data_IF_269758073111
#
_entry.id   IF_269758073111
#
_cell.length_a   1.000
_cell.length_b   1.000
_cell.length_c   1.000
_cell.angle_alpha   90.00
_cell.angle_beta   90.00
_cell.angle_gamma   90.00
#
_symmetry.space_group_name_H-M   'P 1'
#
loop_
_entity.id
_entity.type
_entity.pdbx_description
1 polymer ?
#
# COMPACT_ATOMS: atom_id res chain seq x y z
N UNK A 1 9.78 -17.55 10.06
CA UNK A 1 10.16 -16.89 11.41
C UNK A 1 9.67 -17.11 12.44
N UNK A 2 8.11 -17.07 12.44
CA UNK A 2 7.16 -17.37 13.71
C UNK A 2 7.15 -18.47 14.32
N UNK A 3 6.98 -19.37 12.83
CA UNK A 3 7.42 -20.98 13.34
C UNK A 3 8.87 -21.35 14.49
N UNK A 4 9.76 -21.08 13.97
CA UNK A 4 10.92 -20.92 14.66
C UNK A 4 11.66 -20.03 15.99
N UNK A 5 10.86 -18.84 15.62
CA UNK A 5 11.43 -17.64 16.92
C UNK A 5 9.87 -17.59 17.79
N UNK A 6 10.39 -17.22 18.75
CA UNK A 6 9.30 -16.27 20.06
C UNK A 6 8.53 -14.80 19.30
N UNK A 7 7.75 -14.99 18.71
CA UNK A 7 7.12 -13.77 17.81
C UNK A 7 5.59 -14.10 18.38
N UNK A 8 4.86 -12.44 18.33
CA UNK A 8 3.69 -12.63 18.38
C UNK A 8 3.22 -12.82 17.00
N UNK A 9 2.01 -13.45 17.45
CA UNK A 9 1.52 -13.95 15.84
C UNK A 9 0.04 -12.97 15.89
N UNK A 10 -0.50 -13.33 14.18
CA UNK A 10 -2.18 -12.74 13.84
C UNK A 10 -1.66 -11.36 12.89
N UNK A 11 -2.58 -10.68 12.58
CA UNK A 11 -2.93 -9.89 11.76
C UNK A 11 -2.21 -8.23 12.44
N UNK A 12 -2.56 -8.18 13.83
CA UNK A 12 -2.50 -6.95 14.97
C UNK A 12 -1.26 -7.16 15.19
N UNK A 13 -0.45 -7.99 14.83
CA UNK A 13 1.03 -7.75 15.37
C UNK A 13 1.75 -8.11 14.21
N UNK A 14 1.80 -8.08 12.48
CA UNK A 14 2.00 -7.85 11.57
C UNK A 14 1.94 -6.52 10.97
N UNK A 15 3.20 -5.98 10.33
CA UNK A 15 3.28 -4.92 9.91
C UNK A 15 3.78 -5.30 8.53
N UNK A 16 3.50 -4.65 7.43
CA UNK A 16 4.29 -4.78 6.20
C UNK A 16 4.01 -2.88 5.57
N UNK A 17 5.40 -2.69 4.63
CA UNK A 17 6.26 -1.54 4.00
C UNK A 17 6.55 -1.40 2.81
N UNK A 18 7.04 -0.91 2.08
CA UNK A 18 7.71 -0.94 1.05
C UNK A 18 7.63 0.70 0.37
N UNK A 19 8.97 0.93 -0.54
CA UNK A 19 9.10 2.25 -1.12
C UNK A 19 8.82 1.55 -2.50
N UNK A 20 8.58 2.48 -3.57
CA UNK A 20 9.05 2.10 -4.83
C UNK A 20 8.72 1.31 -5.45
N UNK A 21 9.47 -0.10 -6.21
CA UNK A 21 9.13 -1.50 -6.11
C UNK A 21 8.36 -1.90 -5.43
N UNK A 22 9.14 -2.16 -3.88
CA UNK A 22 8.57 -2.63 -2.69
C UNK A 22 7.43 -1.98 -2.49
N UNK A 23 6.74 -1.29 -2.86
CA UNK A 23 5.64 -0.73 -2.83
C UNK A 23 4.61 -0.97 -3.41
N UNK A 24 4.65 -1.49 -4.72
CA UNK A 24 4.64 -2.07 -5.64
C UNK A 24 4.12 -3.75 -5.28
N UNK A 25 5.63 -4.45 -4.75
CA UNK A 25 5.22 -5.59 -3.75
C UNK A 25 4.39 -5.24 -2.91
N UNK A 26 4.01 -4.49 -1.67
CA UNK A 26 3.28 -4.72 -0.65
C UNK A 26 2.13 -4.56 -1.06
N UNK A 27 1.56 -3.72 -2.04
CA UNK A 27 0.39 -3.84 -2.51
C UNK A 27 -0.10 -5.42 -2.89
N UNK A 28 1.06 -6.03 -4.06
CA UNK A 28 0.09 -7.68 -4.43
C UNK A 28 0.27 -8.36 -3.35
N UNK A 29 1.36 -8.13 -2.14
CA UNK A 29 1.16 -9.34 -1.21
C UNK A 29 0.02 -8.95 -0.16
N UNK A 30 -0.40 -8.05 0.31
CA UNK A 30 -1.58 -7.72 0.66
C UNK A 30 -2.82 -7.94 0.24
N UNK A 31 -3.19 -7.37 -0.82
CA UNK A 31 -3.99 -7.64 -1.92
C UNK A 31 -4.36 -9.33 -2.16
N UNK A 32 -3.27 -9.84 -2.61
CA UNK A 32 -3.86 -11.38 -2.34
C UNK A 32 -3.51 -12.15 -1.20
N UNK A 33 -3.07 -11.57 -0.17
CA UNK A 33 -3.50 -12.26 1.17
C UNK A 33 -4.11 -11.45 2.30
N UNK A 34 -5.80 -10.99 2.37
CA UNK A 34 -6.31 -10.05 3.18
C UNK A 34 -6.38 -11.12 4.37
N UNK A 35 -6.17 -10.44 5.38
CA UNK A 35 -6.35 -10.79 6.99
C UNK A 35 -4.86 -10.68 7.13
N UNK A 36 -3.67 -10.99 6.61
CA UNK A 36 -2.32 -11.22 7.13
C UNK A 36 -1.54 -9.94 7.82
N UNK A 37 -2.00 -8.93 7.28
CA UNK A 37 -1.02 -7.86 8.32
C UNK A 37 -2.06 -6.79 8.55
N UNK A 38 -1.69 -6.35 9.13
CA UNK A 38 -2.59 -5.32 10.05
C UNK A 38 -2.65 -3.74 9.75
N UNK A 39 -1.40 -3.59 9.39
CA UNK A 39 -0.39 -2.41 9.20
C UNK A 39 0.23 -2.26 7.70
N UNK A 40 0.15 -1.50 6.97
CA UNK A 40 0.07 -1.92 5.64
C UNK A 40 0.52 0.23 5.14
N UNK A 41 2.19 -0.11 5.11
CA UNK A 41 2.45 1.17 4.29
C UNK A 41 3.01 1.58 2.76
N UNK A 42 2.70 2.09 2.05
CA UNK A 42 2.71 2.46 0.42
C UNK A 42 3.56 3.34 0.26
N UNK A 43 5.04 3.67 0.14
CA UNK A 43 5.54 4.72 0.04
C UNK A 43 6.28 4.95 -1.83
N UNK A 44 5.94 6.28 -2.22
CA UNK A 44 6.18 6.30 -3.56
C UNK A 44 5.75 5.03 -4.76
N UNK A 45 4.83 4.62 -4.35
CA UNK A 45 4.46 3.67 -5.45
C UNK A 45 2.48 3.81 -5.56
N UNK A 46 1.71 3.50 -6.84
CA UNK A 46 0.17 4.07 -6.77
C UNK A 46 -0.21 2.28 -7.84
N UNK A 47 -1.07 2.78 -8.36
CA UNK A 47 -1.38 1.65 -9.31
C UNK A 47 -0.23 2.12 -10.90
N UNK A 48 0.28 1.41 -10.99
CA UNK A 48 0.70 1.85 -12.29
C UNK A 48 0.52 0.94 -13.60
N UNK A 49 0.13 1.30 -14.95
CA UNK A 49 0.25 0.61 -15.55
C UNK A 49 1.14 0.18 -16.77
N UNK A 50 1.44 -1.00 -16.63
CA UNK A 50 2.91 -1.61 -16.92
C UNK A 50 2.18 -2.85 -18.04
N UNK A 51 2.90 -2.70 -19.30
CA UNK A 51 2.66 -4.15 -20.48
C UNK A 51 1.96 -3.12 -21.21
N UNK A 52 1.26 -4.37 -22.43
CA UNK A 52 0.71 -4.01 -23.31
C UNK A 52 -0.66 -3.55 -23.13
N UNK A 53 -1.01 -2.67 -24.38
CA UNK A 53 -2.33 -1.62 -23.65
C UNK A 53 -3.48 -3.00 -24.35
N UNK A 54 -3.08 -3.75 -24.84
CA UNK A 54 -4.47 -4.57 -25.37
C UNK A 54 -4.77 -5.71 -24.51
N UNK A 55 -4.08 -5.65 -23.07
CA UNK A 55 -5.29 -6.97 -21.99
C UNK A 55 -6.58 -5.99 -21.74
N UNK A 56 -7.40 -6.26 -21.60
CA UNK A 56 -8.56 -5.96 -20.84
C UNK A 56 -8.84 -5.54 -19.68
N UNK A 57 -8.33 -4.28 -20.09
CA UNK A 57 -8.34 -3.20 -18.51
C UNK A 57 -9.67 -3.54 -17.58
N UNK A 58 -10.47 -3.45 -17.99
CA UNK A 58 -11.65 -3.59 -17.50
C UNK A 58 -11.63 -4.72 -16.54
N UNK A 59 -11.54 -6.28 -17.12
CA UNK A 59 -11.33 -7.01 -16.25
C UNK A 59 -10.25 -7.18 -15.44
N UNK A 60 -9.19 -6.41 -15.59
CA UNK A 60 -8.21 -6.66 -14.60
C UNK A 60 -8.18 -5.43 -12.96
N UNK A 61 -9.44 -4.28 -14.21
CA UNK A 61 -9.70 -3.53 -12.77
C UNK A 61 -10.53 -3.89 -11.88
N UNK A 62 -11.50 -5.23 -12.11
CA UNK A 62 -12.46 -5.92 -11.41
C UNK A 62 -12.02 -6.58 -10.78
N UNK A 63 -11.10 -7.35 -11.38
CA UNK A 63 -10.15 -8.16 -10.09
C UNK A 63 -9.48 -7.72 -9.26
N UNK A 64 -8.78 -6.04 -9.16
CA UNK A 64 -8.19 -5.48 -8.34
C UNK A 64 -8.65 -5.33 -7.57
N UNK A 65 -10.28 -4.72 -8.17
CA UNK A 65 -11.35 -4.11 -7.28
C UNK A 65 -11.55 -5.01 -6.18
N UNK A 66 -11.94 -6.54 -6.47
CA UNK A 66 -12.70 -7.66 -5.58
C UNK A 66 -11.44 -7.93 -4.46
N UNK A 67 -10.06 -8.05 -4.87
CA UNK A 67 -8.99 -8.49 -4.19
C UNK A 67 -8.75 -6.77 -3.31
N UNK A 68 -9.51 -5.63 -3.28
CA UNK A 68 -9.17 -4.96 -2.38
C UNK A 68 -10.72 -4.48 -1.76
N UNK A 69 -11.38 -4.95 -2.35
CA UNK A 69 -12.66 -5.10 -1.02
C UNK A 69 -12.85 -6.00 -0.40
N UNK A 70 -11.69 -7.49 -0.42
CA UNK A 70 -10.98 -8.30 0.55
C UNK A 70 -10.59 -8.03 1.59
N UNK A 71 -9.70 -7.16 1.41
CA UNK A 71 -8.27 -5.88 1.75
C UNK A 71 -9.17 -5.60 2.90
N UNK A 72 -10.52 -4.29 2.01
CA UNK A 72 -10.89 -4.13 3.57
C UNK A 72 -11.77 -4.45 4.24
N UNK A 73 -12.56 -5.40 3.95
CA UNK A 73 -13.55 -6.90 4.70
C UNK A 73 -12.24 -7.60 5.43
N UNK A 74 -11.47 -7.50 5.72
CA UNK A 74 -9.77 -8.12 6.42
C UNK A 74 -10.30 -7.84 8.00
N UNK A 75 -10.39 -5.85 8.31
CA UNK A 75 -10.31 -5.40 9.38
C UNK A 75 -9.06 -4.86 9.98
N UNK A 76 -8.01 -4.81 8.58
CA UNK A 76 -6.66 -4.03 8.60
C UNK A 76 -6.70 -3.01 9.47
N UNK A 77 -5.72 -2.15 10.81
CA UNK A 77 -5.83 -1.38 11.64
C UNK A 77 -5.22 -0.16 10.32
N UNK A 78 -4.35 -0.16 9.91
CA UNK A 78 -3.96 0.95 9.37
C UNK A 78 -3.51 0.63 7.76
N UNK A 79 -3.86 2.01 6.54
CA UNK A 79 -3.20 2.03 5.60
C UNK A 79 -2.74 2.93 5.05
N UNK A 80 -1.25 3.16 5.15
CA UNK A 80 -0.75 4.42 4.91
C UNK A 80 0.06 4.82 3.49
N UNK A 81 -0.17 6.05 2.77
CA UNK A 81 0.16 5.55 1.77
C UNK A 81 0.92 7.14 1.86
N UNK A 82 2.35 7.11 0.95
CA UNK A 82 2.97 8.65 1.23
C UNK A 82 3.91 8.71 -0.77
N UNK A 83 3.94 10.39 -0.97
CA UNK A 83 4.37 10.40 -1.94
C UNK A 83 4.84 11.73 -2.48
N UNK A 84 5.74 12.19 -2.66
CA UNK A 84 6.07 13.43 -2.92
C UNK A 84 5.66 13.95 -4.15
N UNK A 85 5.42 15.36 -4.27
CA UNK A 85 4.26 16.05 -5.14
C UNK A 85 5.01 15.85 -6.52
N UNK A 86 6.58 15.98 -6.88
CA UNK A 86 7.09 15.90 -7.53
C UNK A 86 8.04 14.57 -8.44
N UNK A 87 6.98 13.48 -7.50
CA UNK A 87 7.66 12.40 -7.89
C UNK A 87 6.83 11.30 -9.26
N UNK A 88 7.38 10.84 -9.73
CA UNK A 88 6.86 10.31 -11.52
C UNK A 88 6.14 9.44 -10.81
N UNK A 89 5.94 8.72 -10.45
CA UNK A 89 5.00 7.77 -9.81
C UNK A 89 4.03 8.47 -8.82
N UNK A 90 3.58 10.10 -9.07
CA UNK A 90 2.63 10.64 -8.81
C UNK A 90 0.89 10.25 -9.03
N UNK A 91 1.11 10.20 -10.48
CA UNK A 91 0.22 10.25 -10.73
C UNK A 91 -0.61 8.75 -11.17
N UNK A 92 0.26 7.77 -10.90
CA UNK A 92 -0.03 6.52 -10.30
C UNK A 92 -0.66 6.27 -8.65
N UNK A 93 -0.09 7.13 -7.91
CA UNK A 93 -0.79 7.51 -6.20
C UNK A 93 -2.09 7.82 -5.98
N UNK A 94 -1.90 8.81 -7.23
CA UNK A 94 -3.80 9.63 -7.77
C UNK A 94 -4.25 8.95 -7.94
N UNK A 95 -4.54 7.80 -8.60
CA UNK A 95 -5.04 6.74 -9.22
C UNK A 95 -5.65 5.99 -8.03
N UNK A 96 -4.33 5.05 -7.26
CA UNK A 96 -4.73 4.37 -6.41
C UNK A 96 -5.24 5.19 -5.54
N UNK A 97 -5.52 6.32 -5.04
CA UNK A 97 -6.34 7.01 -4.03
C UNK A 97 -7.84 7.24 -4.56
N UNK A 98 -7.96 7.45 -5.60
CA UNK A 98 -9.43 7.49 -6.29
C UNK A 98 -9.73 5.78 -6.35
N UNK A 99 -9.19 5.09 -6.71
CA UNK A 99 -9.76 3.82 -6.34
C UNK A 99 -9.99 3.29 -5.45
N UNK A 100 -9.61 3.72 -3.79
CA UNK A 100 -9.82 3.24 -2.56
C UNK A 100 -11.14 3.94 -2.40
N UNK A 101 -11.14 4.98 -2.88
CA UNK A 101 -12.07 6.37 -2.56
C UNK A 101 -13.14 5.71 -2.97
N UNK A 102 -13.48 5.30 -4.12
CA UNK A 102 -14.75 4.71 -4.95
C UNK A 102 -14.86 3.32 -4.08
N UNK A 103 -14.36 2.64 -3.24
CA UNK A 103 -14.19 1.49 -2.45
C UNK A 103 -14.96 1.96 -0.95
N UNK A 104 -14.97 3.30 -0.87
CA UNK A 104 -14.84 3.15 0.67
C UNK A 104 -14.06 2.49 1.47
N UNK A 105 -12.39 2.61 0.53
CA UNK A 105 -11.95 1.99 1.59
C UNK A 105 -10.65 3.46 2.72
N UNK A 106 -10.33 2.90 4.08
CA UNK A 106 -10.00 3.81 5.27
C UNK A 106 -8.72 3.78 4.69
N UNK A 107 -8.42 5.09 4.73
CA UNK A 107 -6.58 5.01 4.45
C UNK A 107 -6.17 6.59 4.92
N UNK A 108 -4.88 6.79 5.15
CA UNK A 108 -4.27 7.57 5.39
C UNK A 108 -3.05 8.45 4.08
N UNK A 109 -3.30 9.48 3.81
CA UNK A 109 -2.50 9.73 2.82
C UNK A 109 -1.35 10.74 3.39
N UNK A 110 -0.43 11.10 2.85
CA UNK A 110 0.89 11.96 3.53
C UNK A 110 1.66 12.21 2.02
N UNK A 111 1.28 13.54 1.67
CA UNK A 111 1.94 14.42 0.52
C UNK A 111 3.27 15.07 1.07
N UNK A 112 3.85 14.89 0.39
CA UNK A 112 5.35 15.88 0.91
C UNK A 112 5.74 16.59 -0.45
N UNK A 113 6.68 17.58 -0.42
CA UNK A 113 7.24 17.34 -1.14
C UNK A 113 8.66 16.87 -1.94
N UNK A 114 9.23 17.13 -2.98
CA UNK A 114 10.48 16.50 -3.43
C UNK A 114 9.44 15.40 -4.12
N UNK A 115 10.61 14.82 -4.76
CA UNK A 115 10.16 13.44 -5.37
C UNK A 115 10.69 12.22 -5.15
N UNK A 116 11.01 11.05 -5.76
CA UNK A 116 11.38 10.06 -5.56
C UNK A 116 12.60 9.83 -4.96
N UNK A 117 12.98 10.15 -4.03
CA UNK A 117 14.74 9.87 -3.01
C UNK A 117 14.11 9.80 -1.63
N UNK A 118 15.45 9.11 -1.29
CA UNK A 118 15.90 8.63 0.08
C UNK A 118 15.53 9.75 1.10
N UNK A 119 15.49 10.78 0.77
CA UNK A 119 15.24 11.92 1.73
C UNK A 119 14.26 11.46 2.43
N UNK A 120 13.02 11.32 1.56
CA UNK A 120 11.48 11.87 1.43
C UNK A 120 10.91 10.19 2.23
N UNK A 121 11.81 9.29 1.84
CA UNK A 121 11.40 7.56 2.13
C UNK A 121 12.18 7.52 3.60
N UNK A 122 12.86 8.55 4.55
CA UNK A 122 13.24 8.47 5.82
C UNK A 122 12.48 8.95 6.24
N UNK A 123 11.97 9.91 5.93
CA UNK A 123 10.71 10.93 6.63
C UNK A 123 9.50 10.22 6.89
N UNK A 124 9.46 9.45 5.50
CA UNK A 124 7.95 8.30 5.36
C UNK A 124 8.22 7.30 6.72
N UNK A 125 9.37 7.25 6.99
CA UNK A 125 9.59 5.76 7.71
C UNK A 125 9.47 6.37 9.30
N UNK A 126 9.96 7.54 9.35
CA UNK A 126 10.11 8.00 10.38
C UNK A 126 8.40 8.75 11.12
N UNK A 127 7.43 8.52 10.49
CA UNK A 127 6.37 8.98 10.63
C UNK A 127 5.52 7.92 10.51
N UNK A 128 5.64 6.50 9.71
CA UNK A 128 5.05 5.52 9.74
C UNK A 128 5.12 4.88 10.82
N UNK A 129 6.20 4.86 11.47
CA UNK A 129 6.76 3.38 12.52
C UNK A 129 5.85 3.77 13.89
N UNK A 130 5.91 4.78 14.21
CA UNK A 130 5.23 5.58 15.69
C UNK A 130 3.54 5.08 15.63
N UNK A 131 3.37 4.79 14.43
CA UNK A 131 1.63 4.48 14.33
C UNK A 131 1.73 2.89 14.74
N UNK A 132 2.55 2.02 14.17
CA UNK A 132 2.24 0.62 14.33
C UNK A 132 2.03 -0.03 15.32
N UNK A 133 1.23 -1.17 15.75
CA UNK A 133 0.95 -2.10 17.20
C UNK A 133 0.27 -0.88 18.57
N UNK A 134 -0.23 0.09 17.41
CA UNK A 134 -1.15 0.89 18.74
C UNK A 134 -2.82 0.75 18.82
#
# INVERSE_FOLDING_TARGET
IEKNYRTLTGMDNRAIAGLSMGGMHTQTITNDNPGMFGYIGVYSMGIMSFGPQNQDAAKIEAERNARLEALKNSGYKLYWIACGKDDFVYQGVTTLRQTLDKLNFKYIYRESTGGHTWANWRIYLSEFAPMLFK
#
